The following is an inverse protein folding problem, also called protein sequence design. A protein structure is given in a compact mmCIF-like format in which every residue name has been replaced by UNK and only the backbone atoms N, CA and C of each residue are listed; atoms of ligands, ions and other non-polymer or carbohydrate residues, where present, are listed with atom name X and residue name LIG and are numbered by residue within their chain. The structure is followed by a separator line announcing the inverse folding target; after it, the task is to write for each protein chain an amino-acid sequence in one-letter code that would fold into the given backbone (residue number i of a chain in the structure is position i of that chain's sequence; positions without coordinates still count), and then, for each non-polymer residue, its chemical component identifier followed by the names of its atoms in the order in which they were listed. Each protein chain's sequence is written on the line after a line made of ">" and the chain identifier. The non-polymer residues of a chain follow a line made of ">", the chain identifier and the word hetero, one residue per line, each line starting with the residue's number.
data_IF_315976948692
#
_entry.id   IF_315976948692
#
_cell.length_a   1.000
_cell.length_b   1.000
_cell.length_c   1.000
_cell.angle_alpha   90.00
_cell.angle_beta   90.00
_cell.angle_gamma   90.00
#
_symmetry.space_group_name_H-M   'P 1'
#
loop_
_entity.id
_entity.type
_entity.pdbx_description
1 polymer ?
#
# COMPACT_ATOMS: atom_id res chain seq x y z
N UNK A 1 24.47 -55.24 1.22
CA UNK A 1 24.62 -53.92 1.70
C UNK A 1 25.46 -54.30 3.10
N UNK A 2 27.01 -53.65 3.65
CA UNK A 2 27.14 -53.88 4.24
C UNK A 2 26.91 -52.66 5.53
N UNK A 3 26.90 -53.03 6.88
CA UNK A 3 26.24 -52.68 7.97
C UNK A 3 26.76 -50.58 7.97
N UNK A 4 27.81 -50.68 7.34
CA UNK A 4 28.31 -49.25 7.34
C UNK A 4 27.28 -48.27 6.31
N UNK A 5 27.02 -49.42 5.01
CA UNK A 5 26.12 -48.90 3.94
C UNK A 5 25.20 -48.24 4.43
N UNK A 6 23.91 -49.28 5.11
CA UNK A 6 23.07 -48.64 5.70
C UNK A 6 22.82 -47.26 6.70
N UNK A 7 23.85 -46.93 7.41
CA UNK A 7 24.31 -46.24 8.18
C UNK A 7 24.19 -45.01 7.09
N UNK A 8 25.18 -45.03 6.32
CA UNK A 8 25.18 -44.28 5.45
C UNK A 8 23.87 -43.48 4.34
N UNK A 9 22.90 -44.13 4.31
CA UNK A 9 21.58 -44.13 3.47
C UNK A 9 20.48 -43.55 5.10
N UNK A 10 20.92 -44.08 6.08
CA UNK A 10 20.33 -43.65 6.92
C UNK A 10 19.98 -42.28 7.28
N UNK A 11 21.79 -41.85 6.94
CA UNK A 11 21.88 -40.28 7.74
C UNK A 11 21.57 -39.14 6.75
N UNK A 12 21.58 -39.95 4.76
CA UNK A 12 21.44 -39.28 3.94
C UNK A 12 19.98 -38.71 3.75
N UNK A 13 18.87 -39.78 3.92
CA UNK A 13 17.74 -39.45 4.34
C UNK A 13 17.09 -38.75 5.94
N UNK A 14 18.50 -38.91 6.64
CA UNK A 14 17.50 -37.52 8.16
C UNK A 14 18.18 -36.26 7.18
N UNK A 15 19.30 -36.41 6.71
CA UNK A 15 19.82 -34.95 6.54
C UNK A 15 18.62 -33.95 5.43
N UNK A 16 18.20 -35.21 4.67
CA UNK A 16 17.19 -34.65 3.75
C UNK A 16 16.02 -34.12 4.37
N UNK A 17 15.78 -34.67 5.25
CA UNK A 17 14.74 -34.64 5.94
C UNK A 17 14.27 -33.48 7.01
N UNK A 18 15.83 -33.39 7.65
CA UNK A 18 16.19 -31.41 8.07
C UNK A 18 16.02 -30.62 7.40
N UNK A 19 16.72 -30.66 5.98
CA UNK A 19 16.37 -29.89 4.80
C UNK A 19 15.44 -29.27 4.62
N UNK A 20 14.07 -29.90 4.64
CA UNK A 20 12.87 -29.92 4.14
C UNK A 20 12.20 -29.23 5.24
N UNK A 21 12.51 -29.77 6.57
CA UNK A 21 11.90 -29.10 7.36
C UNK A 21 12.32 -27.54 8.10
N UNK A 22 13.91 -27.45 7.53
CA UNK A 22 14.43 -26.11 7.36
C UNK A 22 13.72 -24.83 6.56
N UNK A 23 13.69 -25.22 5.37
CA UNK A 23 13.32 -24.68 4.52
C UNK A 23 11.55 -24.79 4.57
N UNK A 24 10.75 -25.75 5.00
CA UNK A 24 9.16 -25.29 5.07
C UNK A 24 8.91 -24.35 6.27
N UNK A 25 9.67 -24.08 7.63
CA UNK A 25 9.59 -23.35 8.57
C UNK A 25 10.60 -22.18 8.26
N UNK A 26 10.76 -21.60 6.94
CA UNK A 26 11.22 -20.46 6.50
C UNK A 26 10.13 -19.60 6.46
N UNK A 27 10.37 -18.15 7.39
CA UNK A 27 9.81 -17.45 7.30
C UNK A 27 9.30 -16.95 5.92
N UNK A 28 7.77 -16.04 5.58
CA UNK A 28 7.54 -15.55 4.05
C UNK A 28 8.25 -14.64 4.56
N UNK A 29 8.97 -14.05 2.99
CA UNK A 29 10.12 -13.02 2.62
C UNK A 29 9.17 -12.07 2.53
N UNK A 30 9.30 -11.37 3.74
CA UNK A 30 8.71 -9.60 3.81
C UNK A 30 8.48 -8.97 2.37
N UNK A 31 7.29 -8.65 2.27
CA UNK A 31 7.49 -7.90 0.91
C UNK A 31 7.60 -6.61 0.96
N UNK A 32 8.60 -5.84 0.38
CA UNK A 32 8.79 -4.50 0.50
C UNK A 32 8.70 -3.39 -0.60
N UNK A 33 7.35 -4.10 -1.52
CA UNK A 33 6.78 -3.50 -2.69
C UNK A 33 6.45 -2.17 -1.90
N UNK A 34 6.79 -1.13 -3.08
CA UNK A 34 6.26 0.22 -2.36
C UNK A 34 4.91 0.22 -3.01
N UNK A 35 3.48 0.04 -2.35
CA UNK A 35 2.42 -0.01 -2.35
C UNK A 35 1.33 1.42 -2.06
N UNK A 36 1.63 2.01 -0.85
CA UNK A 36 0.98 2.81 -0.57
C UNK A 36 -0.30 2.74 -0.08
N UNK A 37 -0.70 1.73 -0.59
CA UNK A 37 -2.23 1.30 0.08
C UNK A 37 -2.29 1.26 1.21
N UNK A 38 -4.09 2.06 1.62
CA UNK A 38 -4.27 1.44 3.06
C UNK A 38 -4.58 0.94 3.78
N UNK A 39 -5.09 -0.51 2.98
CA UNK A 39 -5.11 -1.96 3.21
C UNK A 39 -4.05 -2.53 3.47
N UNK A 40 -2.80 -2.22 2.64
CA UNK A 40 -1.68 -3.10 3.30
C UNK A 40 -1.23 -3.19 3.67
N UNK A 41 -0.60 -4.56 4.88
CA UNK A 41 0.07 -4.36 6.10
C UNK A 41 1.81 -4.90 5.98
N UNK A 42 2.13 -4.57 4.33
CA UNK A 42 3.44 -4.72 4.28
C UNK A 42 3.83 -3.03 5.13
N UNK A 43 5.38 -3.47 5.21
CA UNK A 43 6.26 -2.05 5.72
C UNK A 43 5.93 -0.49 4.84
N UNK A 44 5.47 -0.55 3.38
CA UNK A 44 5.23 0.65 2.45
C UNK A 44 3.63 0.70 2.37
N UNK A 45 3.42 -0.02 2.62
CA UNK A 45 1.34 0.15 3.23
C UNK A 45 0.85 1.37 3.81
N UNK A 46 0.00 2.07 3.87
CA UNK A 46 -0.62 2.51 4.37
C UNK A 46 -0.89 2.70 5.65
N UNK A 47 -1.82 1.45 5.97
CA UNK A 47 -2.38 1.00 7.06
C UNK A 47 -2.58 1.14 8.51
N UNK A 48 -1.29 1.53 8.98
CA UNK A 48 -1.39 2.08 10.58
C UNK A 48 -0.99 3.40 10.12
N UNK A 49 -0.40 4.21 8.98
CA UNK A 49 -0.75 5.70 9.30
C UNK A 49 -2.41 5.97 8.99
N UNK A 50 -3.39 5.14 8.32
CA UNK A 50 -4.89 5.58 8.18
C UNK A 50 -5.46 5.48 9.85
N UNK A 51 -4.96 3.92 10.29
CA UNK A 51 -5.81 4.10 11.36
C UNK A 51 -5.08 5.02 12.55
N UNK A 52 -4.17 5.63 12.57
CA UNK A 52 -3.67 6.38 13.42
C UNK A 52 -4.27 7.74 13.18
N UNK A 53 -4.71 8.22 11.55
CA UNK A 53 -5.71 9.22 11.00
C UNK A 53 -6.94 9.39 12.11
N UNK A 54 -7.20 7.67 11.78
CA UNK A 54 -9.31 7.73 12.13
C UNK A 54 -9.10 7.85 13.82
N UNK A 55 -8.17 7.40 14.39
CA UNK A 55 -7.61 7.56 16.10
C UNK A 55 -7.63 9.55 16.35
N UNK A 56 -6.17 10.00 15.55
CA UNK A 56 -6.56 11.08 15.92
C UNK A 56 -7.47 11.80 15.87
N UNK A 57 -7.89 11.73 14.61
CA UNK A 57 -9.13 12.66 14.06
C UNK A 57 -10.58 11.90 14.02
N UNK A 58 -11.52 12.64 14.36
CA UNK A 58 -13.01 11.40 14.18
C UNK A 58 -13.33 11.43 12.85
N UNK A 59 -13.78 9.95 12.92
CA UNK A 59 -13.92 9.09 11.06
C UNK A 59 -14.56 10.27 10.37
N UNK A 60 -15.35 10.95 10.49
CA UNK A 60 -16.32 11.69 9.70
C UNK A 60 -15.26 12.97 9.04
N UNK A 61 -13.83 13.11 9.72
CA UNK A 61 -13.14 14.15 8.96
C UNK A 61 -12.23 13.54 8.02
N UNK A 62 -11.53 12.10 8.66
CA UNK A 62 -10.65 11.44 7.14
C UNK A 62 -11.63 11.06 6.12
N UNK A 63 -11.52 11.81 5.10
CA UNK A 63 -12.18 11.38 3.61
C UNK A 63 -11.01 10.98 2.43
N UNK A 64 -11.30 9.47 2.51
CA UNK A 64 -10.51 8.89 1.56
C UNK A 64 -11.23 9.41 0.08
N UNK A 65 -10.11 10.06 -0.66
CA UNK A 65 -10.72 10.29 -2.13
C UNK A 65 -9.84 9.39 -3.13
N UNK A 66 -10.68 8.39 -4.41
CA UNK A 66 -10.26 7.51 -5.10
C UNK A 66 -9.82 8.78 -6.32
N UNK A 67 -10.21 9.66 -6.50
CA UNK A 67 -10.48 10.40 -8.38
C UNK A 67 -8.88 11.56 -7.72
N UNK A 68 -8.79 11.80 -9.41
CA UNK A 68 -7.98 12.66 -9.37
C UNK A 68 -8.48 14.28 -8.22
N UNK A 69 -7.55 14.90 -8.14
CA UNK A 69 -8.12 16.41 -6.90
C UNK A 69 -8.70 17.27 -8.12
N UNK A 70 -8.20 17.10 -9.29
CA UNK A 70 -9.21 18.44 -9.75
C UNK A 70 -10.42 18.30 -10.46
N UNK A 71 -10.98 16.99 -10.43
CA UNK A 71 -12.13 16.36 -10.62
C UNK A 71 -12.73 16.15 -9.33
N UNK A 72 -12.29 16.00 -8.01
CA UNK A 72 -12.55 16.53 -6.71
C UNK A 72 -13.32 17.43 -6.56
N UNK A 73 -12.33 18.68 -6.53
CA UNK A 73 -12.71 19.77 -5.99
C UNK A 73 -13.35 20.67 -7.10
N UNK A 74 -13.63 20.44 -8.34
CA UNK A 74 -14.67 21.09 -8.90
C UNK A 74 -16.35 20.62 -8.74
N UNK A 75 -16.57 19.80 -7.86
CA UNK A 75 -17.55 19.27 -7.74
C UNK A 75 -17.97 19.31 -6.08
N UNK A 76 -17.02 19.61 -5.22
CA UNK A 76 -16.85 19.61 -3.76
C UNK A 76 -16.15 20.66 -3.46
N UNK A 77 -16.51 21.75 -2.81
CA UNK A 77 -15.75 22.23 -1.75
C UNK A 77 -15.50 21.67 -0.37
N UNK A 78 -13.95 21.66 -0.25
CA UNK A 78 -13.58 20.82 0.70
C UNK A 78 -12.63 22.16 1.99
N UNK A 79 -13.09 21.76 3.42
CA UNK A 79 -12.70 22.67 4.44
C UNK A 79 -11.82 21.75 4.97
N UNK A 80 -10.23 21.98 4.97
CA UNK A 80 -9.69 20.72 5.27
C UNK A 80 -8.00 20.82 4.09
N UNK A 81 -7.26 19.97 4.58
CA UNK A 81 -6.23 19.79 3.93
C UNK A 81 -6.31 18.20 2.92
N UNK A 82 -5.98 18.73 1.64
CA UNK A 82 -5.65 17.03 0.72
C UNK A 82 -4.08 16.76 1.03
N UNK A 83 -3.88 15.54 1.29
CA UNK A 83 -3.03 14.70 1.38
C UNK A 83 -2.72 13.69 0.56
N UNK A 84 -1.70 13.64 -0.59
CA UNK A 84 -1.18 12.22 -1.18
C UNK A 84 -0.28 11.93 -0.14
N UNK A 85 -0.17 10.15 -0.72
CA UNK A 85 0.79 9.48 -0.22
C UNK A 85 1.38 8.81 -1.37
N UNK A 86 1.94 8.86 -1.97
CA UNK A 86 2.79 8.31 -2.95
C UNK A 86 4.22 8.23 -3.18
N UNK A 87 4.90 7.14 -3.75
CA UNK A 87 6.49 6.90 -4.38
C UNK A 87 6.93 8.45 -5.07
N UNK A 88 5.70 8.75 -6.06
CA UNK A 88 5.50 10.36 -6.80
C UNK A 88 4.33 11.04 -6.81
N UNK A 89 4.37 12.13 -7.26
CA UNK A 89 3.29 12.51 -7.50
C UNK A 89 3.55 13.51 -8.79
N UNK A 90 2.99 13.25 -10.00
CA UNK A 90 3.12 14.02 -10.91
C UNK A 90 2.14 14.53 -11.35
N UNK A 91 1.54 15.86 -11.67
CA UNK A 91 0.52 16.72 -11.92
C UNK A 91 0.87 17.45 -13.67
N UNK A 92 0.09 16.68 -14.42
CA UNK A 92 0.53 17.57 -15.75
C UNK A 92 0.03 19.02 -15.36
N UNK A 93 0.47 19.98 -16.47
CA UNK A 93 0.33 21.02 -16.64
C UNK A 93 -1.11 21.26 -17.26
N UNK A 94 -1.70 20.76 -17.57
CA UNK A 94 -3.16 20.77 -18.21
C UNK A 94 -3.79 20.26 -16.25
N UNK A 95 -3.72 19.31 -15.93
CA UNK A 95 -3.94 19.56 -14.36
C UNK A 95 -3.67 20.48 -13.42
N UNK A 96 -2.40 20.83 -13.63
CA UNK A 96 -2.31 22.11 -12.94
C UNK A 96 -3.09 23.14 -13.16
N UNK A 97 -3.06 23.45 -14.30
CA UNK A 97 -4.18 24.82 -15.09
C UNK A 97 -5.41 24.56 -14.32
N UNK A 98 -6.10 23.38 -14.44
CA UNK A 98 -7.83 22.91 -14.56
C UNK A 98 -7.49 23.76 -12.53
N UNK A 99 -6.43 23.28 -11.46
CA UNK A 99 -6.81 23.64 -10.10
C UNK A 99 -6.72 24.95 -10.27
N UNK A 100 -5.88 25.75 -10.57
CA UNK A 100 -5.11 27.09 -10.30
C UNK A 100 -6.68 28.28 -11.15
N UNK A 101 -7.14 27.84 -12.26
CA UNK A 101 -8.18 28.45 -12.53
C UNK A 101 -9.81 28.51 -11.73
N UNK A 102 -9.58 27.61 -10.67
CA UNK A 102 -10.68 27.38 -9.83
C UNK A 102 -11.78 26.75 -10.94
N UNK A 103 -13.38 25.72 -10.35
CA UNK A 103 -14.25 25.61 -11.04
C UNK A 103 -14.93 26.92 -12.17
N UNK A 104 -15.09 26.43 -13.41
CA UNK A 104 -15.50 27.95 -14.37
C UNK A 104 -16.72 28.09 -13.63
N UNK A 105 -17.03 29.62 -13.03
CA UNK A 105 -18.03 29.89 -12.45
C UNK A 105 -19.36 30.00 -13.46
N UNK A 106 -20.09 28.87 -12.86
CA UNK A 106 -21.49 28.87 -14.09
C UNK A 106 -21.85 30.31 -13.70
N UNK A 107 -21.95 30.36 -15.78
CA UNK A 107 -22.62 31.38 -16.29
C UNK A 107 -24.29 31.11 -16.03
N UNK A 108 -24.33 31.90 -15.00
CA UNK A 108 -26.21 31.83 -14.72
C UNK A 108 -26.86 32.14 -16.16
N UNK A 109 -27.03 31.07 -16.98
CA UNK A 109 -28.06 31.78 -18.19
C UNK A 109 -29.75 32.34 -17.27
N UNK A 110 -29.77 33.04 -17.19
CA UNK A 110 -31.13 33.64 -16.83
C UNK A 110 -31.79 33.61 -18.13
#
# INVERSE_FOLDING_TARGET
>A
MSNKGKIYVVLTALAILLIVVLEANKPEELNWFPSYAKHHKIPFGTFIFHAQMERMFSKEAVVDVDRPPFEYLNTNTISGSYVFINDRVTIDEAELNKLRIGPPKATRYS
#
